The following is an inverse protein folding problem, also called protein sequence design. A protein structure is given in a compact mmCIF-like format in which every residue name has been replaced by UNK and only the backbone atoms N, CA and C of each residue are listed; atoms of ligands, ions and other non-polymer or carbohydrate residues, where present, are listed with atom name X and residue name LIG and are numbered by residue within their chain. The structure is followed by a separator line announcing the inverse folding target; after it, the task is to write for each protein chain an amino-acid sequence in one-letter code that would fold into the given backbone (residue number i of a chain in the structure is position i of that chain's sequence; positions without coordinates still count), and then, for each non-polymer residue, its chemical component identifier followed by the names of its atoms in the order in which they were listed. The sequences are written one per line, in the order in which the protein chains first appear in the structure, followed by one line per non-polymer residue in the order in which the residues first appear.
data_IF_396849924657
#
_entry.id   IF_396849924657
#
_cell.length_a   1.000
_cell.length_b   1.000
_cell.length_c   1.000
_cell.angle_alpha   90.00
_cell.angle_beta   90.00
_cell.angle_gamma   90.00
#
_symmetry.space_group_name_H-M   'P 1'
#
loop_
_entity.id
_entity.type
_entity.pdbx_description
1 polymer ?
#
# COMPACT_ATOMS: atom_id res chain seq x y z
N UNK A 1 -5.04 -37.74 36.68
CA UNK A 1 -4.18 -36.41 36.77
C UNK A 1 -5.03 -35.44 35.74
N UNK A 2 -5.27 -34.41 35.60
CA UNK A 2 -5.71 -34.00 34.43
C UNK A 2 -4.16 -33.01 34.13
N UNK A 3 -3.72 -33.15 33.00
CA UNK A 3 -2.32 -32.30 32.69
C UNK A 3 -3.33 -30.67 32.32
N UNK A 4 -3.00 -30.39 33.81
CA UNK A 4 -3.04 -28.17 33.17
C UNK A 4 -1.77 -27.80 31.87
N UNK A 5 -2.86 -27.56 30.58
CA UNK A 5 -1.98 -27.25 29.69
C UNK A 5 -1.36 -26.02 29.84
N UNK A 6 -0.10 -25.99 29.72
CA UNK A 6 0.80 -24.65 29.64
C UNK A 6 0.08 -23.39 28.66
N UNK A 7 -0.51 -22.95 29.59
CA UNK A 7 -1.21 -21.14 29.38
C UNK A 7 -0.05 -20.35 28.79
N UNK A 8 0.29 -20.50 27.34
CA UNK A 8 1.64 -19.77 26.87
C UNK A 8 0.93 -18.29 27.31
N UNK A 9 2.18 -17.96 28.00
CA UNK A 9 2.05 -16.21 28.76
C UNK A 9 1.84 -15.55 27.61
N UNK A 10 0.90 -14.40 28.40
CA UNK A 10 0.91 -13.80 26.97
C UNK A 10 1.60 -12.45 26.90
N UNK A 11 2.81 -11.78 25.84
CA UNK A 11 2.96 -11.18 25.93
C UNK A 11 2.85 -9.55 26.88
N UNK A 12 3.83 -9.14 27.85
CA UNK A 12 3.22 -7.80 28.47
C UNK A 12 3.17 -6.61 27.33
N UNK A 13 2.66 -5.62 27.52
CA UNK A 13 3.04 -5.17 25.89
C UNK A 13 2.32 -3.41 26.97
N UNK A 14 3.55 -2.77 26.58
CA UNK A 14 3.50 -1.02 27.50
C UNK A 14 3.15 -0.08 26.29
N UNK A 15 2.03 0.72 27.07
CA UNK A 15 2.11 1.86 25.96
C UNK A 15 3.42 3.04 26.05
N UNK A 16 3.93 3.13 24.39
CA UNK A 16 5.09 4.21 24.88
C UNK A 16 4.61 6.04 24.48
N UNK A 17 2.94 6.02 25.30
CA UNK A 17 3.05 6.88 24.93
C UNK A 17 2.28 7.80 26.39
N UNK A 18 2.01 6.94 27.35
CA UNK A 18 1.39 7.03 28.59
C UNK A 18 2.34 6.57 30.15
N UNK A 19 2.44 5.20 29.35
CA UNK A 19 3.35 4.07 30.48
C UNK A 19 2.26 2.95 30.55
N UNK A 20 1.61 3.19 30.48
CA UNK A 20 0.12 2.69 30.74
C UNK A 20 0.16 0.96 30.23
N UNK A 21 -0.39 -0.31 30.66
CA UNK A 21 -0.27 -1.24 30.42
C UNK A 21 -1.42 -1.79 28.95
N UNK A 22 -1.16 -2.48 28.14
CA UNK A 22 -2.23 -2.44 27.13
C UNK A 22 -2.39 -3.89 27.18
N UNK A 23 -4.25 -3.88 27.32
CA UNK A 23 -5.22 -5.12 27.22
C UNK A 23 -5.36 -5.68 26.13
N UNK A 24 -5.47 -7.03 26.06
CA UNK A 24 -6.03 -7.79 24.48
C UNK A 24 -7.92 -7.42 24.61
N UNK A 25 -7.99 -6.84 23.78
CA UNK A 25 -9.61 -6.50 23.48
C UNK A 25 -9.74 -7.16 21.87
N UNK A 26 -11.08 -7.86 21.50
CA UNK A 26 -11.45 -7.73 20.06
C UNK A 26 -11.51 -6.51 19.36
N UNK A 27 -11.86 -6.58 18.49
CA UNK A 27 -11.90 -5.44 17.17
C UNK A 27 -13.72 -4.50 17.60
N UNK A 28 -14.36 -5.24 17.87
CA UNK A 28 -15.53 -4.83 18.38
C UNK A 28 -15.30 -3.71 19.59
N UNK A 29 -14.11 -3.83 20.13
CA UNK A 29 -14.46 -2.66 21.35
C UNK A 29 -13.51 -1.18 21.17
N UNK A 30 -12.72 -1.22 19.63
CA UNK A 30 -12.37 -0.26 18.96
C UNK A 30 -13.44 0.20 17.99
N UNK A 31 -13.99 -0.18 17.40
CA UNK A 31 -14.72 0.27 15.84
C UNK A 31 -16.43 -0.47 16.40
N UNK A 32 -16.77 -0.76 17.34
CA UNK A 32 -18.21 -1.08 17.66
C UNK A 32 -18.71 -2.39 16.63
N UNK A 33 -19.81 -3.25 16.62
CA UNK A 33 -20.69 -4.08 16.45
C UNK A 33 -20.52 -4.11 14.82
N UNK A 34 -20.69 -2.72 13.89
CA UNK A 34 -21.23 -2.40 12.95
C UNK A 34 -20.24 -2.91 12.12
N UNK A 35 -19.07 -3.43 11.85
CA UNK A 35 -18.00 -3.06 11.23
C UNK A 35 -17.64 -4.63 11.14
N UNK A 36 -17.81 -5.33 9.71
CA UNK A 36 -17.97 -6.75 9.52
C UNK A 36 -15.81 -6.83 9.62
N UNK A 37 -15.42 -7.19 10.87
CA UNK A 37 -14.39 -7.76 11.15
C UNK A 37 -14.30 -9.56 11.75
N UNK A 38 -13.09 -10.04 11.65
CA UNK A 38 -13.07 -11.72 11.86
C UNK A 38 -13.49 -11.35 13.48
N UNK A 39 -14.29 -12.17 13.63
CA UNK A 39 -14.38 -11.89 14.98
C UNK A 39 -13.20 -12.50 16.42
N UNK A 40 -12.49 -13.01 15.44
CA UNK A 40 -11.10 -12.96 16.07
C UNK A 40 -10.08 -12.59 16.19
N UNK A 41 -10.09 -11.24 15.70
CA UNK A 41 -8.79 -10.24 15.25
C UNK A 41 -8.85 -9.24 16.94
N UNK A 42 -8.07 -9.11 17.23
CA UNK A 42 -7.96 -9.22 18.61
C UNK A 42 -6.34 -7.57 18.67
N UNK A 43 -6.53 -6.86 19.56
CA UNK A 43 -5.47 -5.57 19.65
C UNK A 43 -5.28 -5.66 21.27
N UNK A 44 -3.96 -5.45 21.35
CA UNK A 44 -3.86 -4.69 22.35
C UNK A 44 -4.15 -3.21 22.25
N UNK A 45 -4.76 -2.84 23.46
CA UNK A 45 -5.04 -1.57 23.43
C UNK A 45 -5.08 -1.27 24.96
N UNK A 46 -4.47 0.14 24.70
CA UNK A 46 -3.90 0.99 26.22
C UNK A 46 -5.04 0.64 27.02
N UNK A 47 -5.09 0.96 28.54
CA UNK A 47 -5.92 0.69 29.29
C UNK A 47 -6.47 2.37 29.82
N UNK A 48 -5.53 3.05 29.01
CA UNK A 48 -6.10 4.81 29.06
C UNK A 48 -6.68 4.94 27.64
N UNK A 49 -7.43 4.00 27.10
CA UNK A 49 -8.26 4.21 25.73
C UNK A 49 -9.88 4.92 26.58
N UNK A 50 -10.42 5.88 25.77
CA UNK A 50 -9.93 6.38 24.60
C UNK A 50 -9.28 7.38 24.65
N UNK A 51 -8.81 8.05 25.96
CA UNK A 51 -8.32 9.38 25.88
C UNK A 51 -6.50 9.23 25.35
N UNK A 52 -6.22 7.85 25.74
CA UNK A 52 -4.57 7.86 24.78
C UNK A 52 -4.52 7.66 23.40
N UNK A 53 -5.68 6.90 22.88
CA UNK A 53 -5.92 6.62 21.95
C UNK A 53 -5.17 5.34 21.44
N UNK A 54 -4.18 4.88 21.95
CA UNK A 54 -2.89 3.94 21.16
C UNK A 54 -3.54 2.33 21.44
N UNK A 55 -3.03 1.54 20.25
CA UNK A 55 -3.09 0.03 19.83
C UNK A 55 -2.68 -0.39 19.03
N UNK A 56 -2.37 -1.41 19.19
CA UNK A 56 -1.43 -2.44 17.96
C UNK A 56 -2.51 -3.94 17.31
N UNK A 57 -2.59 -4.08 16.43
CA UNK A 57 -2.87 -5.48 16.32
C UNK A 57 -2.44 -6.58 16.86
N UNK A 58 -2.94 -7.81 17.21
CA UNK A 58 -2.05 -9.26 17.98
C UNK A 58 -2.45 -10.13 16.57
N UNK A 59 -1.44 -11.09 16.55
CA UNK A 59 -1.70 -11.86 15.46
C UNK A 59 -2.57 -12.81 16.28
N UNK A 60 -3.63 -13.51 15.26
CA UNK A 60 -4.35 -14.99 16.01
C UNK A 60 -4.09 -15.94 16.67
N UNK A 61 -2.51 -16.30 16.04
CA UNK A 61 -2.46 -17.47 16.73
C UNK A 61 -1.34 -17.30 18.17
N UNK A 62 -0.84 -16.35 17.93
CA UNK A 62 -0.20 -16.39 18.98
C UNK A 62 -0.08 -15.09 20.26
N UNK A 63 -1.00 -14.43 19.52
CA UNK A 63 -0.83 -12.69 20.44
C UNK A 63 0.20 -12.23 20.24
N UNK A 64 0.86 -12.26 19.69
CA UNK A 64 2.13 -11.41 19.54
C UNK A 64 1.77 -9.66 18.56
N UNK A 65 1.77 -8.69 19.38
CA UNK A 65 1.67 -7.41 18.45
C UNK A 65 2.27 -7.52 16.81
N UNK A 66 1.75 -7.12 15.77
CA UNK A 66 2.21 -6.72 14.77
C UNK A 66 3.35 -5.92 13.95
N UNK A 67 3.30 -5.33 15.39
CA UNK A 67 3.75 -3.80 15.02
C UNK A 67 4.01 -3.03 16.32
N UNK A 68 4.32 -2.16 16.77
CA UNK A 68 4.46 -1.40 17.71
C UNK A 68 2.88 -0.23 17.92
N UNK A 69 2.85 -0.11 19.33
CA UNK A 69 1.84 0.71 19.15
C UNK A 69 1.27 2.11 18.83
N UNK A 70 0.35 2.15 18.28
CA UNK A 70 0.19 3.48 17.57
C UNK A 70 -0.99 4.62 18.48
N UNK A 71 -0.75 5.51 18.00
CA UNK A 71 -2.39 6.62 18.29
C UNK A 71 -2.61 6.50 17.09
N UNK A 72 -3.79 7.64 17.37
CA UNK A 72 -5.01 8.36 15.87
C UNK A 72 -3.91 8.63 14.48
N UNK A 73 -2.91 9.84 15.08
CA UNK A 73 -2.30 10.01 14.29
C UNK A 73 -0.76 9.45 13.46
N UNK A 74 -0.55 8.77 14.14
CA UNK A 74 0.19 7.70 13.81
C UNK A 74 -0.36 6.25 13.16
N UNK A 75 -1.35 6.22 13.56
CA UNK A 75 -2.12 4.72 12.51
C UNK A 75 -2.40 5.79 11.23
N UNK A 76 -3.01 6.59 11.21
CA UNK A 76 -3.59 7.71 9.71
C UNK A 76 -2.10 7.80 8.85
N UNK A 77 -0.75 7.96 9.70
CA UNK A 77 0.17 8.18 8.58
C UNK A 77 0.69 6.44 8.17
N UNK A 78 0.36 6.10 9.07
CA UNK A 78 0.83 4.41 8.40
C UNK A 78 0.28 4.18 7.41
N UNK A 79 -1.29 4.13 7.66
CA UNK A 79 -2.33 3.99 6.53
C UNK A 79 -2.06 4.79 5.23
N UNK A 80 -2.14 6.24 5.41
CA UNK A 80 -1.00 7.08 4.31
C UNK A 80 0.32 6.45 3.35
N UNK A 81 1.09 6.31 4.23
CA UNK A 81 2.46 5.14 3.50
C UNK A 81 2.36 4.11 3.03
N UNK A 82 1.03 3.28 3.43
CA UNK A 82 1.33 2.03 2.53
C UNK A 82 0.37 2.25 1.40
N UNK A 83 -0.78 3.26 1.62
CA UNK A 83 -1.27 3.62 0.34
C UNK A 83 -0.32 4.09 -0.62
N UNK A 84 0.45 5.13 -0.70
CA UNK A 84 1.45 5.19 -1.15
C UNK A 84 2.67 4.60 -2.42
N UNK A 85 2.79 3.66 -1.03
CA UNK A 85 3.85 2.26 -1.75
C UNK A 85 3.19 1.52 -2.49
N UNK A 86 1.78 1.43 -2.31
CA UNK A 86 0.78 0.47 -2.87
C UNK A 86 0.41 0.97 -4.58
N UNK A 87 0.08 2.70 -4.47
CA UNK A 87 0.08 3.16 -5.69
C UNK A 87 1.37 2.67 -6.72
N UNK A 88 2.45 2.19 -6.26
CA UNK A 88 3.60 2.11 -7.46
C UNK A 88 3.77 0.82 -7.77
N UNK A 89 3.30 -0.23 -7.04
CA UNK A 89 2.78 -1.32 -7.94
C UNK A 89 1.93 -1.67 -8.53
N UNK A 90 0.47 -0.62 -8.09
CA UNK A 90 -0.65 -0.94 -9.09
C UNK A 90 -0.67 -0.31 -9.89
N UNK A 91 0.41 0.81 -10.61
CA UNK A 91 0.58 1.11 -11.55
C UNK A 91 1.66 0.30 -12.26
N UNK A 92 2.18 -0.45 -11.62
CA UNK A 92 3.06 -1.70 -12.61
C UNK A 92 4.37 -1.30 -12.74
N UNK A 93 5.11 -0.21 -11.95
CA UNK A 93 6.74 0.43 -11.55
C UNK A 93 7.36 -0.56 -10.84
N UNK A 94 6.93 -1.50 -10.19
CA UNK A 94 7.56 -2.52 -9.59
C UNK A 94 6.58 -3.50 -8.95
N UNK A 95 7.28 -4.54 -7.85
CA UNK A 95 6.64 -5.62 -7.55
C UNK A 95 6.25 -4.87 -6.13
N UNK A 96 5.61 -5.90 -5.29
CA UNK A 96 5.29 -5.38 -3.35
C UNK A 96 6.47 -5.52 -3.28
N UNK A 97 7.33 -6.66 -3.65
CA UNK A 97 8.12 -7.09 -2.82
C UNK A 97 9.55 -6.02 -3.25
N UNK A 98 9.40 -5.86 -4.62
CA UNK A 98 10.58 -5.16 -4.97
C UNK A 98 10.10 -3.65 -4.20
N UNK A 99 9.10 -3.15 -4.31
CA UNK A 99 8.69 -1.84 -3.46
C UNK A 99 9.42 -1.51 -1.88
N UNK A 100 9.31 -3.22 -1.13
CA UNK A 100 9.81 -3.07 -0.20
C UNK A 100 11.30 -2.80 0.17
N UNK A 101 11.93 -3.95 -1.02
CA UNK A 101 13.55 -4.14 -0.85
C UNK A 101 13.61 -2.08 -1.47
N UNK A 102 13.32 -1.87 -2.60
CA UNK A 102 14.00 0.11 -2.37
C UNK A 102 13.65 0.53 -1.43
N UNK A 103 12.45 0.30 -1.13
CA UNK A 103 12.22 1.44 0.31
C UNK A 103 13.42 1.05 1.30
N UNK A 104 14.10 -0.14 1.91
CA UNK A 104 14.78 -0.54 2.72
C UNK A 104 16.53 -0.07 2.51
N UNK A 105 16.52 0.02 1.14
CA UNK A 105 17.58 0.70 0.75
C UNK A 105 17.82 2.39 0.86
N UNK A 106 16.40 2.78 0.73
CA UNK A 106 16.55 4.39 0.96
C UNK A 106 16.13 4.96 2.20
N UNK A 107 15.56 3.87 3.59
CA UNK A 107 15.18 3.72 4.49
C UNK A 107 16.61 3.42 5.19
N UNK A 108 17.85 3.18 4.64
CA UNK A 108 18.87 2.74 5.32
C UNK A 108 18.64 1.31 6.29
N UNK A 109 17.30 0.48 6.49
CA UNK A 109 16.80 -0.26 7.34
C UNK A 109 17.21 -1.56 6.58
N UNK A 110 17.21 -3.19 7.36
CA UNK A 110 17.05 -4.12 6.81
C UNK A 110 15.38 -4.16 6.47
N UNK A 111 15.55 -5.52 5.75
CA UNK A 111 13.97 -5.75 5.27
C UNK A 111 12.67 -5.93 6.20
N UNK A 112 13.32 -6.69 6.78
CA UNK A 112 12.51 -7.12 8.24
C UNK A 112 12.10 -6.11 9.17
N UNK A 113 12.83 -5.16 8.99
CA UNK A 113 11.91 -3.88 9.94
C UNK A 113 11.85 -2.77 9.04
N UNK A 114 11.43 -3.09 7.69
CA UNK A 114 10.35 -2.39 6.61
C UNK A 114 9.22 -2.25 6.66
N UNK A 115 8.42 -2.82 7.88
CA UNK A 115 7.12 -2.95 7.76
C UNK A 115 6.31 -1.60 8.52
N UNK A 116 5.60 -0.92 7.50
CA UNK A 116 5.13 -0.03 8.15
C UNK A 116 4.33 0.04 9.20
N UNK A 117 4.02 -1.01 9.93
CA UNK A 117 3.63 -1.31 11.07
C UNK A 117 4.62 -1.14 12.24
N UNK A 118 5.51 -0.57 11.59
CA UNK A 118 7.09 -0.56 12.72
C UNK A 118 7.16 0.70 12.74
N UNK A 119 7.14 1.64 11.97
CA UNK A 119 6.95 2.89 11.66
C UNK A 119 6.76 4.22 12.46
N UNK A 120 7.70 4.92 12.87
CA UNK A 120 7.47 6.49 13.52
C UNK A 120 6.91 6.89 12.66
N UNK A 121 6.81 8.02 13.12
CA UNK A 121 5.56 9.42 12.70
C UNK A 121 6.87 9.43 11.30
N UNK A 122 7.99 9.71 11.63
CA UNK A 122 9.21 10.56 10.95
C UNK A 122 9.29 9.51 9.65
N UNK A 123 9.28 7.97 10.09
CA UNK A 123 9.66 6.59 8.86
C UNK A 123 8.33 6.98 8.06
N UNK A 124 7.04 7.25 8.72
CA UNK A 124 5.92 7.42 7.88
C UNK A 124 5.97 8.14 6.53
N UNK A 125 6.23 9.57 7.18
CA UNK A 125 6.65 10.84 6.21
C UNK A 125 7.75 10.76 5.22
N UNK A 126 8.81 10.46 5.71
CA UNK A 126 9.93 9.90 4.49
C UNK A 126 9.78 8.85 3.52
N UNK A 127 8.48 8.22 3.78
CA UNK A 127 8.11 6.93 3.25
C UNK A 127 7.39 7.29 2.05
N UNK A 128 5.85 8.45 2.57
CA UNK A 128 5.18 9.02 1.52
C UNK A 128 6.35 9.70 0.79
N UNK A 129 7.19 11.15 1.17
CA UNK A 129 7.52 11.84 0.61
C UNK A 129 8.68 10.68 -0.74
N UNK A 130 9.36 9.74 -0.46
CA UNK A 130 9.89 9.30 -1.48
C UNK A 130 9.29 8.17 -2.59
N UNK A 131 8.25 8.10 -1.95
CA UNK A 131 7.57 7.09 -2.57
C UNK A 131 6.29 8.04 -3.83
N UNK A 132 5.92 9.55 -3.29
CA UNK A 132 5.36 10.24 -4.05
C UNK A 132 6.51 10.74 -5.53
N UNK A 133 7.88 10.84 -4.91
CA UNK A 133 8.69 11.16 -5.63
C UNK A 133 9.23 10.38 -6.80
N UNK A 134 8.91 8.97 -6.53
CA UNK A 134 9.43 8.05 -7.74
C UNK A 134 8.30 7.51 -8.29
N UNK A 135 7.12 7.61 -8.17
CA UNK A 135 5.83 7.79 -8.33
C UNK A 135 5.57 9.20 -9.95
N UNK A 136 6.02 10.44 -9.59
CA UNK A 136 6.35 11.40 -10.10
C UNK A 136 7.10 11.25 -11.64
N UNK A 137 8.72 10.93 -10.54
CA UNK A 137 9.11 10.18 -12.03
C UNK A 137 9.14 9.63 -12.54
N UNK A 138 8.49 8.39 -12.70
CA UNK A 138 7.83 7.57 -13.47
C UNK A 138 6.73 7.92 -14.45
N UNK A 139 5.98 8.57 -13.84
CA UNK A 139 4.73 9.24 -14.80
C UNK A 139 5.30 10.27 -15.33
N UNK A 140 6.46 11.28 -15.41
CA UNK A 140 6.80 11.73 -16.17
C UNK A 140 7.56 11.56 -17.47
N UNK A 141 8.82 10.04 -16.90
CA UNK A 141 9.70 8.89 -17.78
C UNK A 141 8.22 9.01 -18.86
N UNK A 142 7.22 8.09 -18.95
CA UNK A 142 6.08 7.66 -19.34
C UNK A 142 5.64 8.87 -20.52
N UNK A 143 5.31 9.95 -19.83
CA UNK A 143 4.56 10.60 -20.79
C UNK A 143 5.83 11.03 -21.81
N UNK A 144 7.11 11.23 -21.99
CA UNK A 144 8.11 11.08 -22.81
C UNK A 144 8.56 10.24 -23.52
N UNK A 145 8.00 9.07 -22.95
CA UNK A 145 7.93 7.67 -24.25
C UNK A 145 7.33 8.33 -24.79
N UNK A 146 6.08 8.20 -24.69
CA UNK A 146 4.62 8.44 -25.23
C UNK A 146 4.71 9.80 -26.59
N UNK A 147 5.18 10.99 -25.86
CA UNK A 147 6.05 12.05 -27.29
C UNK A 147 6.66 11.54 -27.86
N UNK A 148 7.70 10.95 -27.54
CA UNK A 148 8.43 10.37 -28.59
C UNK A 148 8.53 8.68 -29.52
N UNK A 149 6.68 8.40 -29.50
CA UNK A 149 6.77 7.64 -31.08
C UNK A 149 6.40 8.33 -31.63
N UNK A 150 6.91 7.67 -32.97
CA UNK A 150 6.69 8.36 -34.65
C UNK A 150 5.17 8.31 -34.59
N UNK A 151 4.47 9.79 -34.99
CA UNK A 151 3.02 9.33 -35.70
C UNK A 151 2.62 8.55 -36.40
N UNK A 152 2.30 7.65 -36.79
CA UNK A 152 2.01 6.24 -37.82
C UNK A 152 1.78 7.13 -39.09
N UNK A 153 2.70 6.86 -40.57
CA UNK A 153 1.67 7.43 -41.20
C UNK A 153 0.50 7.32 -41.40
N UNK A 154 -0.58 8.17 -41.89
CA UNK A 154 -2.11 7.89 -42.23
C UNK A 154 -1.51 7.47 -43.90
N UNK A 155 -1.67 6.45 -44.48
CA UNK A 155 -1.70 5.83 -45.48
C UNK A 155 -3.16 6.14 -46.22
N UNK A 156 -2.69 6.86 -47.01
CA UNK A 156 -3.76 8.07 -47.45
C UNK A 156 -3.97 6.74 -48.84
N UNK A 157 -4.81 5.52 -49.06
CA UNK A 157 -5.06 5.24 -50.09
C UNK A 157 -5.88 6.25 -51.19
N UNK A 158 -5.17 6.61 -52.46
CA UNK A 158 -5.31 7.34 -53.57
C UNK A 158 -6.20 6.29 -54.29
N UNK A 159 -7.16 6.83 -54.82
CA UNK A 159 -8.22 5.81 -55.78
C UNK A 159 -7.80 6.84 -56.74
N UNK A 160 -6.73 6.38 -57.74
CA UNK A 160 -6.70 7.37 -59.01
C UNK A 160 -7.80 6.41 -59.59
N UNK A 161 -8.73 7.73 -59.83
CA UNK A 161 -9.27 7.29 -61.31
C UNK A 161 -8.68 6.61 -62.50
N UNK A 162 -9.38 5.97 -63.41
CA UNK A 162 -9.14 5.41 -64.63
C UNK A 162 -10.51 5.69 -65.47
N UNK A 163 -10.33 6.81 -66.12
CA UNK A 163 -11.32 6.84 -67.24
C UNK A 163 -10.63 7.01 -68.56
N UNK A 164 -10.70 5.62 -68.98
CA UNK A 164 -10.37 5.41 -70.59
C UNK A 164 -11.72 6.02 -71.54
N UNK A 165 -11.55 6.98 -72.59
CA UNK A 165 -12.60 7.27 -73.55
C UNK A 165 -11.97 6.43 -74.48
N UNK A 166 -13.05 5.63 -75.17
CA UNK A 166 -12.97 5.37 -76.34
C UNK A 166 -14.27 5.61 -77.75
N UNK A 167 -13.58 6.80 -78.85
CA UNK A 167 -14.19 7.24 -79.35
C UNK A 167 -14.81 6.73 -80.97
N UNK A 168 -15.86 6.12 -81.34
CA UNK A 168 -16.27 6.32 -82.65
C UNK A 168 -15.54 5.72 -84.02
N UNK A 169 -15.86 4.66 -84.57
CA UNK A 169 -16.63 4.37 -85.49
C UNK A 169 -16.90 3.87 -86.78
N UNK A 170 -18.40 3.74 -86.96
CA UNK A 170 -19.12 3.60 -88.50
C UNK A 170 -18.46 1.84 -89.10
N UNK A 171 -19.57 1.11 -89.91
CA UNK A 171 -19.47 0.45 -91.02
C UNK A 171 -19.96 -0.37 -91.35
N UNK A 172 -21.21 -0.87 -91.82
CA UNK A 172 -21.99 -1.71 -92.29
C UNK A 172 -23.09 -2.42 -91.67
#
# INVERSE_FOLDING_TARGET
MKRKKNRKQLPEVICPYCGKKAVLRPASYLYGEKRIFTPETMFYVCSGYPDCNAYVSANQKNNRPLGTMADGELRNLRIQAHRALREIWTQGYMTKNSTYHWLSGKLALPEKETHVAMFSTYRCMETIRLANELLEERKEMEKREQKGKPKGETESHDIKSHGTRYVSASGL
#
